data_IF_450754144215
#
_entry.id   IF_450754144215
#
_cell.length_a   1.000
_cell.length_b   1.000
_cell.length_c   1.000
_cell.angle_alpha   90.00
_cell.angle_beta   90.00
_cell.angle_gamma   90.00
#
_symmetry.space_group_name_H-M   'P 1'
#
loop_
_entity.id
_entity.type
_entity.pdbx_description
1 polymer ?
#
# COMPACT_ATOMS: atom_id res chain seq x y z
N UNK A 1 -2.98 12.12 -11.43
CA UNK A 1 -4.01 11.60 -11.02
C UNK A 1 -4.83 12.01 -9.90
N UNK A 2 -6.18 11.54 -9.88
CA UNK A 2 -6.40 11.76 -8.81
C UNK A 2 -6.60 11.08 -7.66
N UNK A 3 -6.96 11.46 -6.27
CA UNK A 3 -7.04 10.80 -4.69
C UNK A 3 -7.47 9.39 -5.47
N UNK A 4 -8.87 9.44 -5.70
CA UNK A 4 -9.84 8.29 -6.37
C UNK A 4 -9.22 7.17 -6.63
N UNK A 5 -8.50 8.01 -8.26
CA UNK A 5 -7.73 7.22 -8.95
C UNK A 5 -6.43 6.47 -8.21
N UNK A 6 -6.11 7.33 -7.45
CA UNK A 6 -4.67 6.73 -6.48
C UNK A 6 -5.24 5.62 -6.02
N UNK A 7 -6.17 5.50 -4.95
CA UNK A 7 -7.17 4.51 -3.75
C UNK A 7 -7.48 3.23 -5.14
N UNK A 8 -8.52 3.11 -6.24
CA UNK A 8 -8.68 2.80 -6.97
C UNK A 8 -7.69 1.73 -7.69
N UNK A 9 -6.50 2.43 -8.09
CA UNK A 9 -5.36 1.57 -8.55
C UNK A 9 -4.41 1.06 -7.60
N UNK A 10 -4.33 1.47 -6.32
CA UNK A 10 -3.42 0.95 -5.44
C UNK A 10 -4.25 -0.54 -4.71
N UNK A 11 -5.88 -0.31 -4.50
CA UNK A 11 -6.67 -1.62 -3.83
C UNK A 11 -6.51 -2.57 -4.97
N UNK A 12 -6.86 -1.77 -6.32
CA UNK A 12 -6.73 -3.06 -7.39
C UNK A 12 -5.88 -3.84 -7.30
N UNK A 13 -4.36 -3.46 -7.71
CA UNK A 13 -3.35 -3.62 -7.96
C UNK A 13 -2.68 -4.62 -6.72
N UNK A 14 -3.90 -4.36 -5.75
CA UNK A 14 -3.14 -4.83 -4.35
C UNK A 14 -3.66 -6.31 -4.00
N UNK A 15 -4.95 -6.37 -4.24
CA UNK A 15 -5.56 -7.56 -4.53
C UNK A 15 -5.13 -8.63 -5.37
N UNK A 16 -4.58 -7.81 -7.05
CA UNK A 16 -4.28 -9.04 -7.64
C UNK A 16 -2.79 -9.63 -7.25
N UNK A 17 -2.14 -8.75 -6.65
CA UNK A 17 -1.05 -9.31 -6.84
C UNK A 17 -0.73 -10.31 -5.68
N UNK A 18 -1.62 -9.43 -4.42
CA UNK A 18 -1.62 -10.24 -3.16
C UNK A 18 -2.46 -11.76 -3.88
N UNK A 19 -3.04 -11.85 -4.40
CA UNK A 19 -4.12 -13.21 -4.85
C UNK A 19 -2.93 -14.28 -5.59
N UNK A 20 -2.58 -13.69 -6.19
CA UNK A 20 -1.57 -14.39 -7.33
C UNK A 20 -0.36 -15.01 -6.40
N UNK A 21 0.27 -14.00 -5.64
CA UNK A 21 1.17 -14.22 -4.65
C UNK A 21 0.69 -15.62 -3.65
N UNK A 22 -0.34 -15.61 -3.41
CA UNK A 22 -1.33 -16.29 -2.37
C UNK A 22 -1.33 -18.22 -3.32
N UNK A 23 -1.82 -17.64 -4.11
CA UNK A 23 -2.15 -18.92 -4.89
C UNK A 23 -0.69 -19.35 -5.91
N UNK A 24 0.23 -18.73 -5.90
CA UNK A 24 1.39 -19.39 -6.13
C UNK A 24 2.26 -20.05 -4.78
N UNK A 25 2.41 -19.17 -3.88
CA UNK A 25 2.67 -19.77 -2.59
C UNK A 25 2.00 -21.03 -2.09
N UNK A 26 0.75 -21.63 -2.43
CA UNK A 26 0.27 -22.39 -2.30
C UNK A 26 0.73 -23.66 -3.23
N UNK A 27 1.10 -23.45 -4.66
CA UNK A 27 1.32 -24.23 -5.40
C UNK A 27 3.14 -24.85 -4.90
N UNK A 28 3.71 -23.77 -4.76
CA UNK A 28 4.85 -23.99 -3.67
C UNK A 28 5.02 -24.60 -2.79
N UNK A 29 3.97 -25.02 -1.78
CA UNK A 29 3.90 -25.44 -0.61
C UNK A 29 4.66 -24.37 0.69
N UNK A 30 4.67 -23.01 0.27
CA UNK A 30 5.34 -22.44 1.14
C UNK A 30 4.51 -22.20 2.73
N UNK A 31 4.93 -22.57 3.45
CA UNK A 31 4.35 -22.66 4.73
C UNK A 31 3.87 -21.39 5.48
N UNK A 32 5.02 -19.95 5.02
CA UNK A 32 4.75 -18.81 5.80
C UNK A 32 4.48 -17.88 4.50
N UNK A 33 3.06 -18.32 3.69
CA UNK A 33 3.04 -17.01 2.47
C UNK A 33 2.32 -15.96 3.20
N UNK A 34 2.28 -15.83 4.32
CA UNK A 34 2.30 -14.42 5.19
C UNK A 34 3.24 -13.51 5.02
N UNK A 35 4.58 -13.82 4.71
CA UNK A 35 5.55 -12.94 5.07
C UNK A 35 5.97 -12.34 3.21
N UNK A 36 5.22 -12.67 2.49
CA UNK A 36 4.80 -12.16 0.97
C UNK A 36 4.38 -10.92 1.18
N UNK A 37 3.36 -10.85 2.17
CA UNK A 37 2.80 -9.44 2.20
C UNK A 37 3.57 -7.86 2.22
N UNK A 38 4.57 -8.08 3.21
CA UNK A 38 5.26 -6.72 3.12
C UNK A 38 5.88 -6.39 2.10
N UNK A 39 7.09 -7.39 1.81
CA UNK A 39 7.27 -7.03 0.13
C UNK A 39 6.25 -6.22 -1.07
N UNK A 40 5.18 -6.96 -0.66
CA UNK A 40 4.31 -6.47 -2.02
C UNK A 40 3.73 -5.45 -1.69
N UNK A 41 3.11 -5.12 -0.36
CA UNK A 41 2.72 -3.62 0.29
C UNK A 41 3.70 -3.05 0.09
N UNK A 42 4.95 -2.78 0.56
CA UNK A 42 6.09 -2.02 -0.01
C UNK A 42 6.04 -1.74 -1.57
N UNK A 43 6.15 -2.68 -2.40
CA UNK A 43 6.44 -2.66 -3.91
C UNK A 43 5.34 -1.73 -4.09
N UNK A 44 3.73 -2.21 -4.07
CA UNK A 44 2.81 -1.38 -4.67
C UNK A 44 3.23 -0.09 -4.26
N UNK A 45 2.87 -0.10 -2.79
CA UNK A 45 3.00 1.56 -2.21
C UNK A 45 3.78 2.39 -3.24
N UNK A 46 5.48 1.96 -2.86
CA UNK A 46 6.54 2.57 -3.75
C UNK A 46 5.42 2.84 -5.45
N UNK A 47 5.27 2.08 -6.37
CA UNK A 47 5.16 2.27 -7.41
C UNK A 47 3.59 3.46 -7.38
N UNK A 48 2.51 3.28 -6.65
CA UNK A 48 1.54 3.95 -7.06
C UNK A 48 1.98 5.65 -5.97
N UNK A 49 2.45 5.84 -5.17
CA UNK A 49 3.22 6.99 -4.69
C UNK A 49 4.07 7.62 -5.41
N UNK A 50 5.39 6.85 -6.23
CA UNK A 50 5.78 7.20 -7.52
C UNK A 50 4.83 8.03 -8.68
N UNK A 51 4.03 7.22 -8.97
CA UNK A 51 3.14 7.23 -10.13
C UNK A 51 2.72 8.86 -9.87
N UNK A 52 1.62 8.63 -8.55
CA UNK A 52 0.99 9.86 -8.07
C UNK A 52 2.00 11.13 -8.70
N UNK A 53 2.83 11.07 -8.05
CA UNK A 53 3.78 12.39 -7.98
C UNK A 53 4.13 12.71 -9.78
N UNK A 54 5.11 11.44 -10.19
CA UNK A 54 5.31 12.11 -11.52
C UNK A 54 4.14 12.48 -12.32
N UNK A 55 2.71 11.52 -12.40
CA UNK A 55 1.50 12.15 -12.99
C UNK A 55 1.11 13.63 -12.56
N UNK A 56 1.25 14.38 -11.88
CA UNK A 56 0.86 15.26 -10.82
C UNK A 56 1.63 16.46 -11.25
N UNK A 57 2.90 16.27 -11.75
CA UNK A 57 4.50 16.96 -11.28
C UNK A 57 4.21 17.99 -10.31
N UNK A 58 4.35 17.04 -9.62
CA UNK A 58 4.56 17.77 -8.28
C UNK A 58 4.84 16.71 -6.74
N UNK A 59 5.46 17.54 -5.71
CA UNK A 59 5.54 16.29 -4.94
C UNK A 59 4.81 16.72 -4.27
N UNK A 60 4.24 15.34 -3.08
CA UNK A 60 2.84 14.96 -2.16
C UNK A 60 3.33 15.64 -0.87
N UNK A 61 2.66 16.56 -0.57
CA UNK A 61 3.26 17.51 0.47
C UNK A 61 1.75 18.20 1.54
N UNK A 62 1.83 17.88 2.96
CA UNK A 62 0.51 18.83 4.18
C UNK A 62 -0.31 17.72 4.25
N UNK A 63 -1.70 18.35 3.81
CA UNK A 63 -2.53 17.51 3.71
C UNK A 63 -2.80 16.40 3.03
N UNK A 64 -2.43 16.52 1.74
CA UNK A 64 -2.81 15.46 0.67
C UNK A 64 -2.16 14.42 1.27
N UNK A 65 -0.85 14.45 1.79
CA UNK A 65 0.16 13.39 2.17
C UNK A 65 -0.96 12.47 2.95
N UNK A 66 -1.19 12.90 4.08
CA UNK A 66 -2.10 12.17 4.87
C UNK A 66 -3.41 11.58 4.42
N UNK A 67 -4.09 12.65 3.62
CA UNK A 67 -5.03 11.56 2.78
C UNK A 67 -4.89 10.76 1.70
N UNK A 68 -3.56 10.48 1.00
CA UNK A 68 -3.18 9.79 0.22
C UNK A 68 -2.89 8.41 1.41
N UNK A 69 -1.79 8.61 2.11
CA UNK A 69 -1.30 7.35 3.04
C UNK A 69 -2.65 6.71 3.71
N UNK A 70 -4.03 7.31 4.17
CA UNK A 70 -5.07 7.35 4.76
C UNK A 70 -5.83 6.30 3.84
N UNK A 71 -5.99 6.72 2.72
CA UNK A 71 -6.65 5.67 1.35
C UNK A 71 -5.84 4.27 1.06
N UNK A 72 -4.13 4.76 1.10
CA UNK A 72 -4.05 3.45 0.94
C UNK A 72 -3.96 2.19 2.40
N UNK A 73 -4.02 3.05 3.25
CA UNK A 73 -4.63 1.96 4.25
C UNK A 73 -5.59 1.68 4.48
N UNK A 74 -6.72 2.42 3.96
CA UNK A 74 -8.03 1.76 3.87
C UNK A 74 -8.34 0.70 2.86
N UNK A 75 -7.23 1.01 1.71
CA UNK A 75 -7.30 -0.22 0.48
C UNK A 75 -7.06 -1.43 0.93
N UNK A 76 -5.84 -1.08 2.21
CA UNK A 76 -5.03 -2.42 2.69
C UNK A 76 -5.86 -3.25 3.57
N UNK A 77 -6.77 -2.29 4.28
CA UNK A 77 -8.05 -3.25 5.32
C UNK A 77 -8.79 -3.91 4.22
N UNK A 78 -9.23 -3.37 3.14
CA UNK A 78 -9.99 -4.01 2.57
C UNK A 78 -9.47 -4.90 1.57
N UNK A 79 -8.13 -4.80 0.99
CA UNK A 79 -7.83 -6.10 0.41
C UNK A 79 -7.72 -7.52 1.39
N UNK A 80 -7.04 -6.78 2.75
CA UNK A 80 -7.47 -7.68 3.60
C UNK A 80 -8.57 -8.75 4.36
N UNK A 81 -9.91 -7.65 4.45
CA UNK A 81 -11.18 -8.07 4.47
C UNK A 81 -11.15 -9.32 3.50
N UNK A 82 -11.32 -8.70 1.98
CA UNK A 82 -11.92 -9.15 0.97
C UNK A 82 -11.25 -10.73 0.53
N UNK A 83 -9.66 -10.95 1.18
CA UNK A 83 -8.92 -12.28 0.69
C UNK A 83 -8.70 -12.64 1.88
N UNK A 84 -8.79 -11.78 3.12
CA UNK A 84 -8.77 -13.02 4.17
C UNK A 84 -9.44 -13.57 4.83
N UNK A 85 -10.95 -12.80 4.74
CA UNK A 85 -12.09 -13.34 5.46
C UNK A 85 -12.41 -15.01 4.85
N UNK A 86 -12.20 -15.43 3.30
CA UNK A 86 -12.69 -16.14 2.72
C UNK A 86 -11.35 -17.48 3.46
N UNK A 87 -10.21 -16.74 2.99
CA UNK A 87 -9.28 -17.94 3.79
C UNK A 87 -8.80 -18.02 5.19
N UNK A 88 -10.34 -17.54 5.99
CA UNK A 88 -9.85 -17.87 7.17
C UNK A 88 -10.84 -18.83 7.83
N UNK A 89 -12.23 -18.82 6.93
CA UNK A 89 -13.41 -19.43 7.06
C UNK A 89 -13.57 -21.06 6.58
N UNK A 90 -12.39 -21.04 4.59
CA UNK A 90 -11.68 -22.72 4.67
C UNK A 90 -11.04 -22.91 5.50
N UNK A 91 -10.08 -22.52 6.23
CA UNK A 91 -9.44 -22.91 7.41
C UNK A 91 -9.92 -22.83 8.19
N UNK A 92 -11.15 -23.08 9.05
CA UNK A 92 -11.94 -22.95 9.94
C UNK A 92 -11.21 -22.21 11.24
N UNK A 93 -10.56 -20.93 10.94
CA UNK A 93 -9.91 -19.56 11.99
C UNK A 93 -11.10 -19.20 12.44
N UNK A 94 -11.26 -18.89 13.94
CA UNK A 94 -11.76 -17.80 14.17
C UNK A 94 -11.71 -16.73 13.82
N UNK A 95 -12.52 -16.12 13.24
CA UNK A 95 -13.02 -14.35 12.51
C UNK A 95 -12.01 -13.72 13.96
N UNK A 96 -12.27 -13.84 14.69
CA UNK A 96 -11.98 -12.79 15.94
C UNK A 96 -10.36 -12.47 15.89
N UNK A 97 -9.90 -13.64 15.54
CA UNK A 97 -7.78 -13.45 14.99
C UNK A 97 -8.13 -12.35 14.15
N UNK A 98 -8.88 -12.25 12.99
CA UNK A 98 -8.64 -10.90 12.00
C UNK A 98 -8.75 -9.60 13.19
N UNK A 99 -9.63 -9.46 13.63
CA UNK A 99 -9.73 -8.09 14.47
C UNK A 99 -8.40 -8.09 15.29
N UNK A 100 -7.73 -9.19 15.86
CA UNK A 100 -6.57 -8.74 16.49
C UNK A 100 -5.46 -8.37 15.81
N UNK A 101 -5.78 -9.16 14.61
CA UNK A 101 -4.65 -9.07 13.46
C UNK A 101 -4.43 -7.40 12.86
N UNK A 102 -5.83 -7.10 12.98
CA UNK A 102 -5.81 -5.46 12.12
C UNK A 102 -5.30 -4.47 13.41
N UNK A 103 -5.37 -4.82 14.82
CA UNK A 103 -4.63 -4.12 15.51
C UNK A 103 -3.19 -3.77 15.84
N UNK A 104 -2.58 -5.02 15.28
CA UNK A 104 -1.28 -4.90 15.26
C UNK A 104 -0.62 -4.46 13.12
N UNK A 105 -1.29 -4.85 12.59
CA UNK A 105 -1.07 -4.86 11.11
C UNK A 105 -1.37 -3.27 10.60
N UNK A 106 -2.65 -2.65 11.53
CA UNK A 106 -2.62 -1.13 10.98
C UNK A 106 -2.14 -0.04 11.04
N UNK A 107 -1.70 0.21 12.22
CA UNK A 107 -0.75 0.90 13.38
C UNK A 107 0.97 0.59 12.07
N UNK A 108 1.17 -0.85 11.75
CA UNK A 108 2.87 -1.14 11.31
C UNK A 108 2.30 -0.75 9.99
N UNK A 109 1.39 -0.91 9.20
CA UNK A 109 1.31 -0.56 7.63
C UNK A 109 1.15 0.76 7.52
N UNK A 110 0.87 1.79 8.56
CA UNK A 110 0.43 2.90 8.63
C UNK A 110 1.97 3.26 8.92
N UNK A 111 2.82 2.91 9.26
CA UNK A 111 4.46 3.18 9.48
C UNK A 111 5.20 2.93 8.40
N UNK A 112 4.84 1.46 7.55
CA UNK A 112 5.22 1.40 6.42
C UNK A 112 4.90 2.82 5.16
N UNK A 113 3.41 2.89 5.17
CA UNK A 113 3.41 3.79 3.80
C UNK A 113 3.97 5.30 4.22
N UNK A 114 3.97 5.82 5.69
CA UNK A 114 4.81 7.06 5.79
C UNK A 114 6.63 6.59 5.51
N UNK A 115 7.31 5.51 5.66
CA UNK A 115 8.55 5.17 5.08
C UNK A 115 8.40 5.10 3.59
N UNK A 116 7.16 4.94 2.98
CA UNK A 116 7.71 4.51 1.97
C UNK A 116 7.16 6.29 1.11
N UNK A 117 6.21 6.60 1.59
CA UNK A 117 6.25 7.90 0.95
C UNK A 117 7.14 9.12 1.22
N UNK A 118 7.76 9.15 2.51
CA UNK A 118 9.48 9.67 2.28
C UNK A 118 10.74 9.26 1.58
N UNK A 119 10.85 7.68 1.37
CA UNK A 119 11.70 7.15 0.42
C UNK A 119 11.34 7.91 -0.67
N UNK A 120 9.94 7.51 -1.96
CA UNK A 120 9.66 8.39 -2.47
C UNK A 120 9.79 9.79 -2.80
N UNK A 121 9.76 10.60 -1.69
CA UNK A 121 9.83 12.17 -1.88
C UNK A 121 11.26 12.26 -2.07
N UNK A 122 12.22 11.62 -1.00
CA UNK A 122 13.60 11.81 -1.47
C UNK A 122 14.26 11.55 -2.59
N UNK A 123 13.59 10.15 -3.27
CA UNK A 123 14.48 9.68 -4.45
C UNK A 123 14.50 11.12 -5.54
N UNK A 124 12.59 11.31 -5.58
CA UNK A 124 12.15 12.10 -6.55
C UNK A 124 12.81 13.35 -6.74
N UNK A 125 13.26 14.01 -5.11
CA UNK A 125 13.63 15.30 -5.13
C UNK A 125 15.49 15.13 -5.82
N UNK A 126 15.65 13.93 -5.73
CA UNK A 126 17.72 13.87 -6.30
C UNK A 126 17.05 13.68 -7.80
N UNK A 127 15.83 12.78 -8.54
CA UNK A 127 15.72 12.64 -10.27
C UNK A 127 15.55 13.97 -10.76
N UNK A 128 14.71 14.62 -9.83
CA UNK A 128 13.96 16.18 -10.56
C UNK A 128 13.83 16.79 -9.61
N UNK A 129 14.95 17.85 -9.55
CA UNK A 129 15.26 18.82 -8.91
C UNK A 129 14.54 19.98 -8.68
N UNK A 130 13.63 20.03 -10.38
CA UNK A 130 13.31 21.26 -10.61
C UNK A 130 11.71 21.32 -9.64
N UNK A 131 11.01 19.91 -9.49
CA UNK A 131 9.89 19.91 -8.68
C UNK A 131 9.49 20.38 -7.71
N UNK A 132 11.20 20.95 -6.56
CA UNK A 132 11.38 21.37 -5.37
C UNK A 132 11.65 23.04 -5.30
N UNK A 133 11.64 23.12 -6.89
CA UNK A 133 11.59 24.88 -7.46
C UNK A 133 10.44 25.19 -7.38
N UNK A 134 9.23 24.62 -8.13
CA UNK A 134 7.82 25.00 -8.28
C UNK A 134 7.66 25.38 -6.88
N UNK A 135 7.94 24.53 -6.08
CA UNK A 135 7.23 24.70 -4.44
C UNK A 135 7.71 25.81 -3.63
N UNK A 136 8.65 26.82 -4.06
CA UNK A 136 8.40 28.44 -3.60
C UNK A 136 7.81 29.29 -4.45
N UNK A 137 6.86 28.73 -5.61
CA UNK A 137 6.58 29.94 -6.66
C UNK A 137 4.78 29.88 -6.13
N UNK A 138 4.24 28.92 -5.25
CA UNK A 138 3.22 28.66 -4.83
C UNK A 138 2.47 28.97 -4.14
#
# INVERSE_FOLDING_TARGET
>A
MTKIGFFIRFTAAYIVVMAIAGVAAGFLGMENASSLNTPILFGISYWIFYTYTNKNERLIESREKWHLILLALLGDVITTILLGIPTMLVSHIPLNFLLIGFLITIPLHFLLFLAVNFGVKKLITKQRPELVNHEQAS
#
